data_IF_031879601267
#
_entry.id   IF_031879601267
#
_cell.length_a   1.000
_cell.length_b   1.000
_cell.length_c   1.000
_cell.angle_alpha   90.00
_cell.angle_beta   90.00
_cell.angle_gamma   90.00
#
_symmetry.space_group_name_H-M   'P 1'
#
loop_
_entity.id
_entity.type
_entity.pdbx_description
1 polymer ?
#
# COMPACT_ATOMS: atom_id res chain seq x y z
N UNK A 1 24.40 15.34 -27.99
CA UNK A 1 24.64 16.80 -27.92
C UNK A 1 23.66 16.41 -26.67
N UNK A 2 24.31 16.61 -25.12
CA UNK A 2 23.52 16.86 -23.86
C UNK A 2 23.00 18.52 -24.21
N UNK A 3 22.13 18.16 -23.88
CA UNK A 3 21.47 19.36 -23.18
C UNK A 3 21.50 19.86 -21.26
N UNK A 4 22.33 20.28 -20.85
CA UNK A 4 22.22 20.89 -19.72
C UNK A 4 20.87 21.00 -19.29
N UNK A 5 20.66 20.03 -18.04
CA UNK A 5 19.40 20.36 -17.61
C UNK A 5 18.96 21.12 -16.90
N UNK A 6 17.76 21.97 -17.20
CA UNK A 6 17.39 23.49 -16.17
C UNK A 6 17.49 22.43 -14.92
N UNK A 7 18.15 23.78 -13.63
CA UNK A 7 18.16 23.57 -12.61
C UNK A 7 16.94 23.00 -11.87
N UNK A 8 16.75 22.31 -10.38
CA UNK A 8 15.70 21.48 -9.93
C UNK A 8 14.38 22.40 -9.65
N UNK A 9 13.34 22.44 -10.31
CA UNK A 9 12.30 23.51 -10.26
C UNK A 9 11.89 23.32 -8.26
N UNK A 10 11.06 24.67 -8.17
CA UNK A 10 10.54 24.62 -7.32
C UNK A 10 9.34 23.82 -7.07
N UNK A 11 9.30 23.96 -5.95
CA UNK A 11 7.72 23.27 -5.07
C UNK A 11 6.98 23.86 -5.77
N UNK A 12 6.34 25.19 -6.12
CA UNK A 12 5.28 26.10 -6.36
C UNK A 12 4.98 26.15 -7.73
N UNK A 13 6.55 25.60 -8.50
CA UNK A 13 6.48 25.78 -9.99
C UNK A 13 6.02 23.87 -10.38
N UNK A 14 5.83 23.14 -9.41
CA UNK A 14 5.79 21.41 -9.94
C UNK A 14 4.23 21.55 -9.59
N UNK A 15 3.68 21.49 -10.61
CA UNK A 15 2.16 21.11 -10.75
C UNK A 15 1.94 19.99 -10.37
N UNK A 16 1.47 19.08 -9.09
CA UNK A 16 1.14 17.76 -8.78
C UNK A 16 0.26 17.60 -10.39
N UNK A 17 0.83 15.96 -10.89
CA UNK A 17 -0.55 15.22 -11.85
C UNK A 17 -1.74 15.04 -11.24
N UNK A 18 -2.09 15.31 -10.15
CA UNK A 18 -3.40 14.47 -9.47
C UNK A 18 -4.11 16.11 -9.29
N UNK A 19 -4.91 16.46 -10.42
CA UNK A 19 -6.01 17.11 -9.91
C UNK A 19 -7.26 16.43 -9.17
N UNK A 20 -6.65 16.05 -8.26
CA UNK A 20 -7.85 14.87 -7.35
C UNK A 20 -8.12 13.40 -7.99
N UNK A 21 -7.16 13.19 -9.37
CA UNK A 21 -7.77 12.10 -9.91
C UNK A 21 -6.31 10.84 -9.52
N UNK A 22 -7.20 9.80 -9.64
CA UNK A 22 -5.84 8.70 -9.08
C UNK A 22 -5.99 8.02 -11.05
N UNK A 23 -4.61 7.91 -11.63
CA UNK A 23 -4.36 6.87 -12.68
C UNK A 23 -5.14 5.48 -12.72
N UNK A 24 -6.15 4.98 -13.52
CA UNK A 24 -6.49 4.17 -13.49
C UNK A 24 -5.76 2.92 -13.83
N UNK A 25 -4.85 3.23 -14.65
CA UNK A 25 -3.68 2.06 -15.59
C UNK A 25 -2.39 2.13 -14.42
N UNK A 26 -2.38 3.08 -13.38
CA UNK A 26 -1.52 2.45 -12.04
C UNK A 26 -1.34 1.13 -11.65
N UNK A 27 -0.28 0.48 -11.33
CA UNK A 27 -0.04 -0.99 -11.06
C UNK A 27 -0.90 -1.08 -9.68
N UNK A 28 -1.01 -0.29 -8.62
CA UNK A 28 -1.30 -0.64 -7.14
C UNK A 28 -2.89 -0.20 -7.08
N UNK A 29 -3.46 0.16 -8.59
CA UNK A 29 -5.30 0.39 -9.08
C UNK A 29 -5.24 -0.60 -9.24
N UNK A 30 -4.88 -1.16 -10.74
CA UNK A 30 -5.10 -2.77 -11.11
C UNK A 30 -5.09 -3.72 -10.22
N UNK A 31 -4.04 -3.53 -9.28
CA UNK A 31 -3.46 -4.59 -8.39
C UNK A 31 -5.31 -4.95 -7.17
N UNK A 32 -5.49 -3.42 -6.92
CA UNK A 32 -6.60 -3.39 -5.75
C UNK A 32 -8.00 -4.09 -6.98
N UNK A 33 -8.33 -3.28 -7.70
CA UNK A 33 -9.27 -4.68 -8.66
C UNK A 33 -9.29 -5.84 -8.48
N UNK A 34 -8.06 -6.41 -8.88
CA UNK A 34 -7.72 -7.99 -9.10
C UNK A 34 -7.96 -8.94 -8.18
N UNK A 35 -7.81 -7.75 -6.41
CA UNK A 35 -7.59 -8.76 -5.37
C UNK A 35 -9.04 -9.20 -4.61
N UNK A 36 -9.61 -10.21 -4.64
CA UNK A 36 -10.95 -10.71 -3.71
C UNK A 36 -10.47 -10.63 -2.25
N UNK A 37 -11.04 -9.20 -1.70
CA UNK A 37 -10.91 -8.42 -0.42
C UNK A 37 -11.44 -9.09 0.40
N UNK A 38 -12.73 -9.60 0.35
CA UNK A 38 -13.74 -10.17 0.57
C UNK A 38 -13.89 -11.36 1.12
N UNK A 39 -12.87 -12.36 0.28
CA UNK A 39 -12.61 -13.57 0.83
C UNK A 39 -11.65 -13.88 1.73
N UNK A 40 -10.41 -12.46 1.33
CA UNK A 40 -9.59 -12.48 2.54
C UNK A 40 -9.99 -12.06 3.87
N UNK A 41 -10.97 -11.07 4.08
CA UNK A 41 -11.36 -10.48 4.89
C UNK A 41 -12.26 -11.41 6.02
N UNK A 42 -12.74 -12.47 4.93
CA UNK A 42 -13.37 -13.25 5.98
C UNK A 42 -12.33 -14.34 6.59
N UNK A 43 -11.19 -15.16 5.43
CA UNK A 43 -10.34 -15.82 6.45
C UNK A 43 -9.41 -15.14 7.18
N UNK A 44 -9.28 -13.73 7.26
CA UNK A 44 -8.40 -12.54 8.29
C UNK A 44 -9.64 -12.43 9.34
N UNK A 45 -10.28 -12.19 9.26
CA UNK A 45 -11.47 -12.35 10.61
C UNK A 45 -11.63 -13.31 11.47
N UNK A 46 -11.59 -14.78 10.62
CA UNK A 46 -11.29 -15.68 11.51
C UNK A 46 -10.22 -16.26 12.81
N UNK A 47 -9.06 -15.33 12.22
CA UNK A 47 -8.10 -15.36 13.27
C UNK A 47 -7.90 -14.73 14.51
N UNK A 48 -9.50 -13.86 15.00
CA UNK A 48 -9.36 -12.95 16.04
C UNK A 48 -10.63 -13.91 16.65
N UNK A 49 -10.40 -13.80 18.00
CA UNK A 49 -11.40 -14.41 19.02
C UNK A 49 -12.57 -13.10 19.32
N UNK A 50 -13.71 -13.19 19.61
CA UNK A 50 -14.43 -12.82 19.55
C UNK A 50 -14.41 -11.62 21.33
N UNK A 51 -14.13 -10.18 21.36
CA UNK A 51 -13.71 -9.46 22.06
C UNK A 51 -12.36 -8.75 22.13
N UNK A 52 -11.92 -7.53 22.73
CA UNK A 52 -10.91 -7.14 22.64
C UNK A 52 -10.82 -5.71 21.56
N UNK A 53 -9.29 -5.24 21.83
CA UNK A 53 -9.20 -4.14 20.97
C UNK A 53 -9.24 -4.58 19.06
N UNK A 54 -10.22 -3.50 18.64
CA UNK A 54 -10.30 -3.50 17.12
C UNK A 54 -9.00 -3.94 16.33
N UNK A 55 -9.33 -5.05 15.36
CA UNK A 55 -8.28 -5.16 14.90
C UNK A 55 -8.40 -4.11 13.71
N UNK A 56 -7.68 -4.01 12.95
CA UNK A 56 -6.97 -3.41 11.27
C UNK A 56 -7.94 -4.00 10.50
N UNK A 57 -8.28 -3.76 9.53
CA UNK A 57 -9.25 -4.21 8.09
C UNK A 57 -8.11 -5.11 7.55
N UNK A 58 -8.87 -6.19 6.70
CA UNK A 58 -7.17 -7.13 6.03
C UNK A 58 -7.05 -6.65 5.13
N UNK A 59 -7.48 -5.86 4.24
CA UNK A 59 -7.49 -4.84 3.08
C UNK A 59 -5.90 -4.00 3.63
N UNK A 60 -5.51 -4.01 4.98
CA UNK A 60 -4.44 -2.71 5.56
C UNK A 60 -3.98 -4.00 5.52
N UNK A 61 -3.97 -5.10 6.20
CA UNK A 61 -2.71 -5.74 7.03
C UNK A 61 -2.54 -6.91 5.63
N UNK A 62 -2.87 -7.15 4.79
CA UNK A 62 -2.15 -7.55 3.07
C UNK A 62 -1.75 -6.40 2.36
N UNK A 63 -2.42 -5.35 2.54
CA UNK A 63 -1.99 -4.42 1.48
C UNK A 63 -0.60 -4.00 1.89
N UNK A 64 -0.42 -4.07 3.26
CA UNK A 64 1.16 -3.68 3.61
C UNK A 64 1.75 -4.58 3.90
N UNK A 65 1.44 -6.08 3.85
CA UNK A 65 2.43 -7.32 3.31
C UNK A 65 3.38 -7.12 1.63
N UNK A 66 1.91 -6.96 0.67
CA UNK A 66 2.24 -7.05 -0.38
C UNK A 66 3.52 -6.16 -0.72
N UNK A 67 3.07 -4.34 -0.32
CA UNK A 67 4.35 -3.66 -0.36
C UNK A 67 5.55 -4.10 -0.10
N UNK A 68 6.00 -4.37 1.32
CA UNK A 68 7.01 -4.95 1.95
C UNK A 68 7.26 -6.17 1.53
N UNK A 69 6.43 -6.93 0.96
CA UNK A 69 7.63 -7.74 -0.05
C UNK A 69 7.89 -7.57 -1.49
N UNK A 70 7.22 -6.62 -1.97
CA UNK A 70 7.60 -6.33 -3.60
C UNK A 70 8.52 -5.25 -3.09
N UNK A 71 8.81 -4.98 -2.40
CA UNK A 71 9.71 -3.41 -2.43
C UNK A 71 10.85 -4.35 -1.51
N UNK A 72 11.11 -4.80 -0.67
CA UNK A 72 12.07 -5.65 0.26
C UNK A 72 12.14 -4.88 1.31
N UNK A 73 10.87 -4.03 2.02
CA UNK A 73 10.96 -3.08 2.81
C UNK A 73 11.08 -3.43 4.12
N UNK A 74 11.64 -2.50 5.11
CA UNK A 74 11.10 -2.89 6.71
C UNK A 74 10.15 -2.12 7.04
N UNK A 75 9.51 -2.66 8.40
CA UNK A 75 8.28 -2.07 8.70
C UNK A 75 8.27 -0.81 8.77
N UNK A 76 9.09 -0.09 8.71
CA UNK A 76 9.33 1.59 9.19
C UNK A 76 9.25 1.73 7.94
N UNK A 77 9.91 1.41 6.80
CA UNK A 77 9.72 1.81 5.41
C UNK A 77 8.54 1.58 4.82
N UNK A 78 7.82 0.73 4.91
CA UNK A 78 6.26 0.53 4.39
C UNK A 78 5.71 1.46 5.25
N UNK A 79 5.68 2.14 6.20
CA UNK A 79 4.86 3.25 7.08
C UNK A 79 4.91 4.45 6.18
N UNK A 80 6.21 4.58 5.65
CA UNK A 80 7.09 5.70 5.13
C UNK A 80 6.20 5.76 3.41
N UNK A 81 6.67 4.54 2.96
CA UNK A 81 6.07 4.52 1.56
C UNK A 81 4.37 5.04 1.73
N UNK A 82 3.62 4.19 2.31
CA UNK A 82 2.28 4.31 2.12
C UNK A 82 1.82 6.42 2.76
N UNK A 83 2.76 6.66 3.95
CA UNK A 83 2.78 7.93 4.18
C UNK A 83 3.10 9.06 2.83
N UNK A 84 3.78 8.84 1.88
CA UNK A 84 4.39 9.24 0.70
C UNK A 84 3.34 9.14 -0.24
N UNK A 85 2.59 8.13 -0.63
CA UNK A 85 1.83 7.93 -1.71
C UNK A 85 0.48 7.62 -1.88
N UNK A 86 -0.54 8.48 -2.63
CA UNK A 86 -1.85 8.21 -2.78
C UNK A 86 -2.32 7.14 -3.33
N UNK A 87 -1.30 6.49 -3.99
CA UNK A 87 -1.75 5.04 -4.49
C UNK A 87 -1.81 4.11 -3.65
N UNK A 88 -0.77 4.18 -2.61
CA UNK A 88 -1.04 2.91 -1.56
C UNK A 88 -1.94 3.25 -0.63
N UNK A 89 -2.31 4.40 -0.58
CA UNK A 89 -3.26 4.69 0.72
C UNK A 89 -4.60 4.24 0.02
N UNK A 90 -4.40 4.69 -1.17
CA UNK A 90 -5.89 3.74 -2.22
C UNK A 90 -6.27 2.79 -2.46
N UNK A 91 -4.85 2.11 -2.64
CA UNK A 91 -4.74 0.22 -2.28
C UNK A 91 -5.37 -0.20 -1.01
N UNK A 92 -4.67 0.70 -0.08
CA UNK A 92 -4.87 0.19 1.74
C UNK A 92 -6.51 0.27 1.70
N UNK A 93 -7.44 1.16 1.00
CA UNK A 93 -8.61 1.28 1.38
C UNK A 93 -8.93 2.88 2.09
N UNK A 94 -8.11 3.40 1.95
CA UNK A 94 -8.04 4.96 2.73
C UNK A 94 -9.22 5.66 1.93
N UNK A 95 -9.49 6.41 2.88
CA UNK A 95 -11.01 7.37 1.86
C UNK A 95 -10.53 8.46 1.19
N UNK A 96 -9.39 9.25 1.66
CA UNK A 96 -8.72 10.10 1.41
C UNK A 96 -7.19 10.22 1.82
N UNK A 97 -6.66 11.05 0.84
CA UNK A 97 -5.18 11.26 0.94
C UNK A 97 -4.47 11.44 2.13
N UNK A 98 -4.14 11.54 3.66
CA UNK A 98 -2.95 12.10 4.53
C UNK A 98 -1.70 11.96 4.57
N UNK A 99 -1.22 13.08 5.40
CA UNK A 99 0.20 13.16 5.33
C UNK A 99 0.48 12.61 6.74
N UNK A 100 -0.37 12.39 7.47
CA UNK A 100 -0.19 11.72 8.82
C UNK A 100 0.27 10.52 8.99
N UNK A 101 1.59 10.34 9.94
CA UNK A 101 1.31 8.25 9.96
C UNK A 101 0.24 7.65 9.80
N UNK A 102 -0.07 7.29 9.27
CA UNK A 102 -1.10 5.80 8.71
C UNK A 102 -1.33 4.89 9.73
N UNK A 103 -0.02 4.31 10.88
CA UNK A 103 -0.47 3.76 11.56
C UNK A 103 0.77 3.14 12.06
N UNK A 104 1.19 2.58 13.01
CA UNK A 104 2.48 2.42 14.20
C UNK A 104 3.80 0.85 12.74
N UNK A 105 4.72 1.07 13.03
CA UNK A 105 5.30 -0.17 12.32
C UNK A 105 5.36 -1.41 13.03
N UNK A 106 5.03 -0.84 14.22
CA UNK A 106 4.88 -2.01 15.55
C UNK A 106 3.27 -2.97 14.63
N UNK A 107 2.44 -2.46 14.10
CA UNK A 107 1.40 -2.90 13.44
C UNK A 107 1.74 -3.66 12.27
N UNK A 108 2.33 -3.24 11.33
CA UNK A 108 3.24 -4.16 10.36
C UNK A 108 3.76 -5.33 10.78
N UNK A 109 4.70 -5.20 11.82
CA UNK A 109 5.11 -6.28 12.13
C UNK A 109 4.49 -7.52 12.62
N UNK A 110 3.29 -6.81 13.15
CA UNK A 110 2.28 -8.07 13.59
C UNK A 110 1.12 -8.47 12.73
N UNK A 111 1.29 -7.93 11.18
CA UNK A 111 0.96 -8.33 10.27
C UNK A 111 1.90 -9.67 9.34
N UNK A 112 2.73 -8.99 9.23
CA UNK A 112 4.04 -10.16 8.93
C UNK A 112 3.82 -11.91 9.76
N UNK A 113 3.44 -11.31 10.95
CA UNK A 113 3.44 -12.56 11.78
C UNK A 113 2.62 -13.78 11.93
N UNK A 114 0.84 -12.81 11.06
CA UNK A 114 -0.12 -13.38 10.63
C UNK A 114 -0.11 -14.03 9.65
N UNK A 115 0.38 -13.05 8.40
CA UNK A 115 -0.08 -13.27 7.31
C UNK A 115 1.58 -13.59 6.66
N UNK A 116 1.52 -15.09 6.12
CA UNK A 116 3.04 -15.74 5.70
C UNK A 116 3.52 -15.15 4.45
N UNK A 117 4.43 -15.18 3.91
CA UNK A 117 4.84 -14.59 2.53
C UNK A 117 4.20 -15.53 1.52
N UNK A 118 3.79 -16.55 1.38
CA UNK A 118 3.29 -17.73 0.69
C UNK A 118 1.90 -17.70 -0.03
N UNK A 119 1.15 -16.28 1.31
CA UNK A 119 -0.43 -15.93 1.27
C UNK A 119 0.05 -14.68 -0.20
N UNK A 120 1.17 -14.21 -0.10
CA UNK A 120 1.44 -13.01 -0.65
C UNK A 120 1.83 -12.76 -1.90
N UNK A 121 2.70 -14.10 -1.70
CA UNK A 121 3.58 -13.87 -3.38
C UNK A 121 2.70 -13.87 -4.76
N UNK A 122 1.47 -14.41 -4.72
CA UNK A 122 0.74 -15.00 -6.06
C UNK A 122 0.39 -12.84 -6.09
N UNK A 123 -0.34 -11.84 -5.39
CA UNK A 123 -0.38 -10.81 -5.71
C UNK A 123 0.85 -9.80 -6.10
N UNK A 124 1.77 -10.05 -5.59
CA UNK A 124 3.11 -9.56 -5.69
C UNK A 124 3.62 -10.40 -7.16
N UNK A 125 3.16 -11.35 -7.78
CA UNK A 125 3.74 -11.98 -9.01
C UNK A 125 2.79 -10.98 -10.06
N UNK A 126 1.72 -10.93 -9.81
CA UNK A 126 1.10 -10.21 -10.65
C UNK A 126 0.91 -8.87 -10.28
N UNK A 127 1.26 -8.10 -9.39
CA UNK A 127 1.74 -6.61 -9.40
C UNK A 127 3.01 -6.20 -10.48
N UNK A 128 3.65 -7.22 -10.15
CA UNK A 128 4.88 -7.22 -11.37
C UNK A 128 4.85 -7.35 -12.79
N UNK A 129 3.52 -8.31 -13.28
CA UNK A 129 3.45 -7.79 -14.70
C UNK A 129 2.50 -6.66 -14.94
N UNK A 130 2.15 -5.57 -14.25
CA UNK A 130 1.62 -4.89 -14.46
C UNK A 130 3.00 -3.57 -14.90
N UNK A 131 3.91 -3.66 -14.44
CA UNK A 131 4.93 -3.31 -15.20
C UNK A 131 4.86 -3.02 -17.05
#
# INVERSE_FOLDING_TARGET
MYRAREKQMSIYDYLPPYHGELCNANRWVRLAAAIDWDGFEKAYSALFAPGGKVALPARVALGCRIIQLHYAASDREVVALVQESPYLQYFLGFESFTDAVPFSSRTVARFRARIPDKAVRPAVRLLRSFQ
#
